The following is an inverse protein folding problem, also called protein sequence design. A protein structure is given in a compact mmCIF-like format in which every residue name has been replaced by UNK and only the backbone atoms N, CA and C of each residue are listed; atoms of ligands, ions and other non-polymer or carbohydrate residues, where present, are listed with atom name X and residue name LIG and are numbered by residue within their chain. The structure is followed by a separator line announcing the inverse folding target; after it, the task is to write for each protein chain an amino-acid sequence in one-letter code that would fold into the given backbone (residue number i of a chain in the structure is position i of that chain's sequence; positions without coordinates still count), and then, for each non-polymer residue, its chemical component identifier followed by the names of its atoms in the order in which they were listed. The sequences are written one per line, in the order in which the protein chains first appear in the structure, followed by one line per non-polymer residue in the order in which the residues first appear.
data_IF_238554733922
#
_entry.id   IF_238554733922
#
_cell.length_a   1.000
_cell.length_b   1.000
_cell.length_c   1.000
_cell.angle_alpha   90.00
_cell.angle_beta   90.00
_cell.angle_gamma   90.00
#
_symmetry.space_group_name_H-M   'P 1'
#
loop_
_entity.id
_entity.type
_entity.pdbx_description
1 polymer ?
#
# COMPACT_ATOMS: atom_id res chain seq x y z
N UNK A 1 5.66 -5.00 10.38
CA UNK A 1 6.60 -4.44 9.14
C UNK A 1 6.27 -4.11 7.92
N UNK A 2 5.88 -5.66 7.21
CA UNK A 2 5.72 -5.36 5.76
C UNK A 2 4.67 -4.61 5.47
N UNK A 3 3.47 -4.90 5.85
CA UNK A 3 2.05 -4.21 5.69
C UNK A 3 2.48 -2.95 5.82
N UNK A 4 2.92 -2.87 6.79
CA UNK A 4 3.15 -0.70 6.83
C UNK A 4 3.85 -0.19 5.59
N UNK A 5 4.70 -1.42 5.45
CA UNK A 5 5.90 -0.48 4.50
C UNK A 5 4.86 -0.51 3.10
N UNK A 6 3.91 -1.78 2.67
CA UNK A 6 3.45 -1.45 1.39
C UNK A 6 2.29 -0.69 1.52
N UNK A 7 2.13 -0.39 2.82
CA UNK A 7 0.67 1.11 3.23
C UNK A 7 1.52 2.01 2.27
N UNK A 8 2.09 2.69 3.25
CA UNK A 8 3.15 3.61 2.78
C UNK A 8 3.60 3.85 1.14
N UNK A 9 4.07 3.05 0.70
CA UNK A 9 4.36 3.05 -1.24
C UNK A 9 2.82 2.85 -1.46
N UNK A 10 1.50 2.62 -1.02
CA UNK A 10 0.49 2.83 -1.88
C UNK A 10 -0.10 3.85 -1.72
N UNK A 11 0.35 4.45 -0.51
CA UNK A 11 -0.19 5.93 -0.59
C UNK A 11 0.75 7.03 -1.48
N UNK A 12 1.53 6.39 -1.81
CA UNK A 12 2.75 7.44 -3.07
C UNK A 12 2.27 7.35 -4.37
N UNK A 13 1.91 5.80 -4.12
CA UNK A 13 1.45 5.71 -5.57
C UNK A 13 0.75 6.08 -6.05
N UNK A 14 -0.63 6.40 -5.29
CA UNK A 14 -2.18 6.77 -5.23
C UNK A 14 -2.22 8.25 -5.13
N UNK A 15 -1.07 9.27 -4.49
CA UNK A 15 -0.81 10.47 -5.04
C UNK A 15 -0.44 10.78 -5.84
N UNK A 16 0.67 10.15 -6.76
CA UNK A 16 1.49 10.11 -7.83
C UNK A 16 0.55 9.86 -9.15
N UNK A 17 -0.57 8.97 -8.67
CA UNK A 17 -1.60 8.60 -10.02
C UNK A 17 -2.33 10.01 -10.25
N UNK A 18 -2.50 10.79 -9.26
CA UNK A 18 -3.82 11.69 -9.37
C UNK A 18 -3.35 12.56 -10.48
N UNK A 19 -4.84 13.42 -11.09
CA UNK A 19 -4.42 14.70 -11.77
C UNK A 19 -3.54 15.71 -11.78
N UNK A 20 -3.90 15.78 -10.55
CA UNK A 20 -2.84 16.99 -9.74
C UNK A 20 -1.24 16.54 -10.05
N UNK A 21 -0.92 15.63 -9.78
CA UNK A 21 0.57 15.18 -10.04
C UNK A 21 0.95 14.76 -11.68
N UNK A 22 0.46 13.60 -11.75
CA UNK A 22 0.11 12.65 -12.60
C UNK A 22 1.85 12.50 -12.98
N UNK A 23 2.55 12.07 -12.10
CA UNK A 23 4.12 11.32 -11.83
C UNK A 23 3.75 10.22 -12.53
N UNK A 24 2.93 9.29 -12.26
CA UNK A 24 2.79 7.91 -12.80
C UNK A 24 1.30 7.48 -13.58
N UNK A 25 2.05 6.61 -14.49
CA UNK A 25 0.45 6.04 -15.32
C UNK A 25 0.73 4.47 -15.05
N UNK A 26 -0.71 4.08 -14.19
CA UNK A 26 -0.98 2.69 -13.98
C UNK A 26 -1.29 1.79 -15.19
N UNK A 27 -0.31 0.57 -15.80
CA UNK A 27 -0.81 -0.38 -16.34
C UNK A 27 -2.48 -0.80 -16.40
N UNK A 28 -3.10 -0.92 -17.27
CA UNK A 28 -4.82 -0.88 -17.45
C UNK A 28 -5.16 -2.97 -16.69
N UNK A 29 -3.77 -3.37 -16.42
CA UNK A 29 -4.43 -4.79 -15.80
C UNK A 29 -4.42 -4.54 -14.24
N UNK A 30 -4.01 -3.17 -13.62
CA UNK A 30 -4.12 -2.88 -12.03
C UNK A 30 -4.52 -1.70 -11.77
N UNK A 31 -5.35 -1.32 -12.54
CA UNK A 31 -6.36 -0.14 -12.54
C UNK A 31 -7.46 -0.43 -13.24
N UNK A 32 -8.63 0.12 -12.81
CA UNK A 32 -9.95 0.06 -12.90
C UNK A 32 -10.57 0.92 -14.00
N UNK A 33 -11.19 1.30 -15.16
CA UNK A 33 -11.73 1.92 -15.40
C UNK A 33 -13.20 2.62 -14.69
N UNK A 34 -13.98 3.80 -14.92
CA UNK A 34 -14.97 4.13 -14.78
C UNK A 34 -16.02 3.96 -15.90
N UNK A 35 -17.06 3.66 -15.49
CA UNK A 35 -18.05 3.33 -16.79
C UNK A 35 -18.52 4.13 -17.38
N UNK A 36 -18.84 5.47 -16.25
CA UNK A 36 -18.96 6.80 -16.63
C UNK A 36 -18.22 8.05 -16.98
N UNK A 37 -17.00 7.84 -16.54
CA UNK A 37 -15.37 8.51 -17.12
C UNK A 37 -14.48 7.19 -17.59
N UNK A 38 -14.36 7.05 -19.13
CA UNK A 38 -13.59 6.25 -19.23
C UNK A 38 -11.92 6.32 -19.15
N UNK A 39 -12.13 7.74 -19.43
CA UNK A 39 -10.03 8.05 -19.28
C UNK A 39 -9.87 8.43 -17.65
N UNK A 40 -11.14 8.15 -16.66
CA UNK A 40 -10.62 7.56 -15.05
C UNK A 40 -9.86 6.25 -14.96
N UNK A 41 -8.63 6.40 -14.33
CA UNK A 41 -7.94 5.07 -13.77
C UNK A 41 -7.62 5.20 -12.28
N UNK A 42 -8.70 4.54 -11.58
CA UNK A 42 -8.35 4.13 -10.25
C UNK A 42 -7.47 3.34 -9.84
N UNK A 43 -6.36 3.27 -8.93
CA UNK A 43 -5.06 2.51 -8.20
C UNK A 43 -5.65 1.65 -7.53
N UNK A 44 -6.91 0.77 -7.96
CA UNK A 44 -7.28 0.13 -6.94
C UNK A 44 -6.62 -0.94 -6.25
N UNK A 45 -5.19 -1.67 -6.65
CA UNK A 45 -4.32 -2.37 -6.07
C UNK A 45 -3.81 -1.40 -5.14
N UNK A 46 -3.60 -0.42 -5.50
CA UNK A 46 -2.60 0.58 -4.35
C UNK A 46 -3.49 0.81 -2.90
N UNK A 47 -4.96 1.20 -3.93
CA UNK A 47 -6.08 1.32 -2.56
C UNK A 47 -6.23 0.19 -1.99
N UNK A 48 -6.98 -1.08 -2.52
CA UNK A 48 -6.84 -1.96 -1.65
C UNK A 48 -5.63 -2.82 -0.68
N UNK A 49 -4.15 -2.23 -1.33
CA UNK A 49 -2.82 -2.65 -0.77
C UNK A 49 -3.26 -2.08 0.73
N UNK A 50 -3.53 -0.77 0.49
CA UNK A 50 -3.48 0.31 2.02
C UNK A 50 -4.46 -0.02 2.36
N UNK A 51 -5.71 -0.76 2.25
CA UNK A 51 -6.80 -1.02 3.30
C UNK A 51 -6.41 -2.11 3.55
N UNK A 52 -5.87 -3.08 3.20
CA UNK A 52 -5.64 -4.24 3.82
C UNK A 52 -4.36 -5.01 4.59
N UNK A 53 -3.27 -3.38 4.70
CA UNK A 53 -2.83 -3.58 5.51
C UNK A 53 -3.31 -3.48 7.19
N UNK A 54 -4.50 -2.53 7.17
CA UNK A 54 -5.21 -2.60 8.45
C UNK A 54 -5.78 -4.24 8.95
N UNK A 55 -5.97 -4.80 8.31
CA UNK A 55 -6.31 -6.63 8.02
C UNK A 55 -5.23 -7.09 9.07
N UNK A 56 -4.21 -6.94 8.55
CA UNK A 56 -2.56 -7.26 9.08
C UNK A 56 -2.25 -6.97 10.37
N UNK A 57 -2.57 -5.83 11.05
CA UNK A 57 -2.59 -5.58 11.88
C UNK A 57 -3.89 -5.49 12.86
N UNK A 58 -4.98 -5.82 12.48
CA UNK A 58 -6.05 -6.65 13.25
C UNK A 58 -5.40 -8.28 13.47
N UNK A 59 -4.56 -8.99 12.47
CA UNK A 59 -4.46 -9.96 12.86
C UNK A 59 -3.33 -10.22 14.41
N UNK A 60 -2.02 -9.34 13.99
CA UNK A 60 -1.33 -8.78 15.22
C UNK A 60 -1.80 -8.67 16.07
N UNK A 61 -2.89 -7.71 16.06
CA UNK A 61 -3.50 -7.36 17.77
C UNK A 61 -4.61 -9.00 17.96
N UNK A 62 -4.78 -9.71 17.27
CA UNK A 62 -5.69 -10.42 17.66
C UNK A 62 -4.43 -11.63 18.48
N UNK A 63 -3.66 -12.33 17.44
CA UNK A 63 -2.74 -12.98 17.83
C UNK A 63 -2.07 -12.32 19.63
N UNK A 64 -1.41 -11.06 19.83
CA UNK A 64 -1.10 -10.47 21.06
C UNK A 64 -2.49 -10.79 22.01
N UNK A 65 -3.77 -10.90 21.69
CA UNK A 65 -4.87 -10.91 22.49
C UNK A 65 -5.24 -12.30 22.90
N UNK A 66 -4.46 -13.04 22.17
CA UNK A 66 -4.00 -14.50 22.78
C UNK A 66 -3.65 -14.79 23.91
N UNK A 67 -2.48 -13.98 23.10
CA UNK A 67 -1.11 -14.22 24.28
C UNK A 67 -1.17 -13.79 25.60
N UNK A 68 -2.45 -12.43 25.93
CA UNK A 68 -2.52 -12.33 27.44
C UNK A 68 -2.41 -12.72 28.47
N UNK A 69 -1.95 -12.51 29.38
CA UNK A 69 -1.95 -13.23 30.67
C UNK A 69 -2.54 -15.03 30.45
N UNK A 70 -1.60 -15.52 29.81
CA UNK A 70 -1.37 -16.71 29.69
C UNK A 70 -0.14 -17.11 30.66
N UNK A 71 -1.02 -18.39 31.49
CA UNK A 71 0.03 -18.79 32.31
C UNK A 71 0.67 -19.30 32.42
N UNK A 72 2.06 -19.97 32.90
CA UNK A 72 3.41 -20.51 32.49
C UNK A 72 3.16 -22.37 32.35
N UNK A 73 3.08 -22.70 31.01
CA UNK A 73 2.72 -24.04 30.56
C UNK A 73 2.22 -23.94 29.44
N UNK A 74 1.68 -24.73 28.83
CA UNK A 74 0.92 -24.95 27.39
C UNK A 74 -0.97 -25.23 27.55
N UNK A 75 -1.20 -23.92 27.18
CA UNK A 75 -2.44 -24.02 27.40
C UNK A 75 -3.42 -23.84 26.02
N UNK A 76 -4.53 -24.60 25.98
CA UNK A 76 -5.40 -24.48 24.75
C UNK A 76 -6.27 -23.12 24.01
N UNK A 77 -5.58 -22.21 24.64
CA UNK A 77 -5.81 -20.96 24.09
C UNK A 77 -5.07 -20.44 23.30
N UNK A 78 -3.88 -21.37 23.37
CA UNK A 78 -3.06 -20.95 21.91
C UNK A 78 -3.04 -21.79 20.66
N UNK A 79 -4.89 -22.35 20.73
CA UNK A 79 -5.29 -23.05 19.52
C UNK A 79 -5.66 -21.88 18.62
N UNK A 80 -5.77 -20.73 19.21
CA UNK A 80 -6.40 -19.11 18.41
C UNK A 80 -5.26 -18.38 17.65
N UNK A 81 -3.84 -19.21 17.76
CA UNK A 81 -2.77 -18.30 17.26
C UNK A 81 -2.82 -18.64 15.38
N UNK A 82 -3.67 -19.70 15.33
CA UNK A 82 -3.50 -20.15 13.76
C UNK A 82 -4.06 -19.21 13.00
N UNK A 83 -5.41 -18.53 13.04
CA UNK A 83 -6.41 -18.13 12.35
C UNK A 83 -5.72 -16.66 11.74
N UNK A 84 -5.13 -16.25 13.43
CA UNK A 84 -4.67 -14.62 13.18
C UNK A 84 -3.49 -14.54 11.76
N UNK A 85 -2.67 -16.00 12.21
CA UNK A 85 -1.15 -16.38 11.70
C UNK A 85 -1.46 -16.61 9.71
N UNK A 86 -2.72 -17.79 9.55
CA UNK A 86 -2.70 -17.76 8.43
C UNK A 86 -3.52 -16.99 7.30
N UNK A 87 -4.51 -16.09 7.88
CA UNK A 87 -4.82 -14.92 7.60
C UNK A 87 -4.17 -13.75 7.20
N UNK A 88 -3.31 -13.48 7.79
CA UNK A 88 -2.10 -12.68 7.78
C UNK A 88 -1.20 -13.22 6.16
N UNK A 89 -0.90 -14.56 6.38
CA UNK A 89 0.26 -15.05 5.24
C UNK A 89 -0.70 -14.99 4.10
N UNK A 90 -2.04 -15.54 3.88
CA UNK A 90 -2.92 -15.61 2.39
C UNK A 90 -2.91 -14.04 2.32
N UNK A 91 -3.12 -13.36 3.08
CA UNK A 91 -2.90 -11.87 2.73
C UNK A 91 -2.05 -11.20 2.29
N UNK A 92 -0.83 -11.50 2.55
CA UNK A 92 0.39 -10.90 2.03
C UNK A 92 0.72 -11.48 0.66
N UNK A 93 0.58 -12.85 0.81
CA UNK A 93 0.96 -13.89 -0.32
C UNK A 93 -0.08 -12.89 -1.65
N UNK A 94 -1.05 -12.79 -1.63
CA UNK A 94 -1.73 -11.87 -2.50
C UNK A 94 -1.64 -10.92 -2.64
N UNK A 95 -1.43 -9.80 -1.43
CA UNK A 95 -0.74 -8.57 -1.85
C UNK A 95 0.67 -8.12 -2.49
N UNK A 96 1.51 -9.21 -2.33
CA UNK A 96 2.52 -9.00 -2.84
C UNK A 96 2.89 -9.27 -4.18
N UNK A 97 1.98 -10.51 -4.52
CA UNK A 97 2.08 -10.66 -5.90
C UNK A 97 1.06 -9.70 -6.94
N UNK A 98 0.22 -9.28 -6.39
CA UNK A 98 -0.77 -8.01 -6.95
C UNK A 98 0.33 -6.50 -7.03
N UNK A 99 0.71 -6.15 -6.08
CA UNK A 99 1.49 -4.90 -6.14
C UNK A 99 2.82 -5.01 -6.56
N UNK A 100 3.58 -5.90 -6.84
CA UNK A 100 4.68 -6.77 -7.32
C UNK A 100 4.29 -5.97 -8.83
N UNK A 101 3.11 -6.96 -9.26
CA UNK A 101 2.98 -6.58 -11.33
C UNK A 101 2.46 -5.26 -11.13
N UNK A 102 2.22 -4.80 -10.09
CA UNK A 102 1.74 -3.17 -10.25
C UNK A 102 3.07 -1.94 -10.76
N UNK A 103 3.75 -2.27 -9.46
CA UNK A 103 5.32 -1.68 -9.68
C UNK A 103 6.04 -2.23 -10.74
N UNK A 104 6.68 -3.17 -11.03
CA UNK A 104 6.75 -3.81 -12.28
C UNK A 104 6.53 -2.88 -13.78
N UNK A 105 5.26 -2.85 -13.69
CA UNK A 105 4.83 -2.20 -15.08
C UNK A 105 4.39 -0.81 -14.73
N UNK A 106 4.48 -0.21 -13.47
CA UNK A 106 4.63 1.08 -13.19
C UNK A 106 5.68 2.19 -14.37
N UNK A 107 4.87 2.99 -15.17
CA UNK A 107 5.72 3.99 -15.97
C UNK A 107 5.93 5.28 -15.11
N UNK A 108 7.03 6.21 -15.36
CA UNK A 108 7.29 7.52 -14.79
C UNK A 108 7.10 8.26 -15.63
N UNK A 109 6.50 9.63 -15.44
CA UNK A 109 6.28 10.70 -16.27
C UNK A 109 7.03 11.92 -15.27
N UNK A 110 8.56 11.53 -16.18
CA UNK A 110 9.69 12.56 -16.00
C UNK A 110 9.68 13.44 -16.28
N UNK A 111 8.96 14.01 -17.71
CA UNK A 111 9.03 15.45 -17.80
C UNK A 111 7.50 16.10 -16.81
N UNK A 112 6.64 15.51 -16.77
CA UNK A 112 5.93 15.99 -15.70
C UNK A 112 6.49 16.26 -13.96
N UNK A 113 7.65 15.36 -13.76
CA UNK A 113 8.07 15.38 -12.65
C UNK A 113 8.82 16.47 -12.62
N UNK A 114 9.51 16.93 -13.84
CA UNK A 114 10.73 17.75 -13.63
C UNK A 114 10.12 19.19 -13.44
N UNK A 115 9.03 18.91 -14.44
CA UNK A 115 8.14 20.88 -14.62
C UNK A 115 7.51 21.21 -13.13
N UNK A 116 7.41 20.06 -12.72
CA UNK A 116 6.64 20.42 -11.13
C UNK A 116 8.02 20.74 -10.16
N UNK A 117 8.86 20.44 -9.86
CA UNK A 117 9.89 19.91 -9.07
C UNK A 117 10.36 21.24 -8.78
N UNK A 118 11.07 22.42 -9.38
CA UNK A 118 11.18 23.72 -9.29
C UNK A 118 10.12 24.73 -8.56
N UNK A 119 8.57 24.13 -8.43
CA UNK A 119 7.86 25.00 -8.31
C UNK A 119 7.19 25.00 -6.98
N UNK A 120 6.44 26.25 -6.42
CA UNK A 120 6.05 26.19 -4.93
C UNK A 120 7.46 26.63 -4.27
N UNK A 121 8.40 27.61 -4.64
CA UNK A 121 10.27 27.68 -3.92
C UNK A 121 11.15 26.60 -3.30
N UNK A 122 10.81 25.20 -4.22
CA UNK A 122 11.53 24.17 -3.17
C UNK A 122 13.02 24.58 -3.27
N UNK A 123 13.51 25.49 -4.13
CA UNK A 123 14.66 25.94 -4.48
C UNK A 123 15.39 27.27 -4.03
N UNK A 124 14.25 27.47 -3.24
CA UNK A 124 14.53 28.88 -2.30
C UNK A 124 16.01 28.59 -1.33
N UNK A 125 16.38 27.25 -0.75
CA UNK A 125 17.07 27.32 -0.03
C UNK A 125 18.61 27.00 -0.39
N UNK A 126 18.61 26.39 -1.98
CA UNK A 126 19.95 26.52 -2.51
C UNK A 126 20.18 27.93 -3.04
N UNK A 127 19.03 28.86 -3.08
CA UNK A 127 19.50 30.35 -3.11
C UNK A 127 19.85 30.97 -2.20
N UNK A 128 19.57 30.47 -0.77
CA UNK A 128 19.89 31.44 0.25
C UNK A 128 21.18 30.79 1.11
N UNK A 129 21.83 29.98 0.11
CA UNK A 129 23.34 29.50 0.42
C UNK A 129 24.25 29.58 0.01
#
# INVERSE_FOLDING_TARGET
MVGINLSHLSEEVIAWATKDFSFVTLHDAYSTGSSIMPQKKNPDVAELTRGKSGRLIGDLTGLLSTLKALPLAYNRDLQEDKEPVFDATDTLELLLLAFTGMVATLRFNTERMAYLAPRGFTLATDIAE
#
